data_IF_180834738266
#
_entry.id   IF_180834738266
#
_cell.length_a   1.000
_cell.length_b   1.000
_cell.length_c   1.000
_cell.angle_alpha   90.00
_cell.angle_beta   90.00
_cell.angle_gamma   90.00
#
_symmetry.space_group_name_H-M   'P 1'
#
loop_
_entity.id
_entity.type
_entity.pdbx_description
1 polymer ?
#
# COMPACT_ATOMS: atom_id res chain seq x y z
N UNK A 1 49.20 7.05 -15.75
CA UNK A 1 47.77 7.31 -14.55
C UNK A 1 46.13 6.97 -15.33
N UNK A 2 45.82 6.16 -15.10
CA UNK A 2 44.23 5.95 -15.34
C UNK A 2 43.24 7.02 -14.14
N UNK A 3 42.55 7.37 -14.84
CA UNK A 3 41.69 8.18 -13.69
C UNK A 3 40.52 7.60 -14.20
N UNK A 4 40.24 7.07 -12.99
CA UNK A 4 38.88 6.34 -12.31
C UNK A 4 37.59 7.19 -12.38
N UNK A 5 37.01 7.19 -13.57
CA UNK A 5 35.52 7.98 -13.72
C UNK A 5 34.61 7.42 -12.43
N UNK A 6 34.53 7.44 -11.55
CA UNK A 6 33.05 7.00 -10.73
C UNK A 6 31.94 7.94 -11.39
N UNK A 7 31.13 7.42 -11.31
CA UNK A 7 29.50 8.36 -12.00
C UNK A 7 28.67 7.53 -10.60
N UNK A 8 28.82 8.08 -9.06
CA UNK A 8 28.17 8.61 -8.36
C UNK A 8 26.32 8.89 -8.72
N UNK A 9 25.89 7.74 -9.41
CA UNK A 9 24.61 8.09 -9.76
C UNK A 9 23.50 7.83 -8.83
N UNK A 10 23.07 9.16 -7.95
CA UNK A 10 22.55 9.19 -7.02
C UNK A 10 21.14 8.74 -7.83
N UNK A 11 20.36 7.89 -8.37
CA UNK A 11 19.02 8.02 -8.26
C UNK A 11 18.11 8.47 -7.26
N UNK A 12 17.72 9.54 -7.50
CA UNK A 12 16.33 9.86 -6.55
C UNK A 12 15.40 8.69 -6.48
N UNK A 13 15.17 7.64 -6.28
CA UNK A 13 14.25 6.77 -5.82
C UNK A 13 12.86 7.65 -5.86
N UNK A 14 11.96 7.65 -7.28
CA UNK A 14 11.09 7.82 -7.12
C UNK A 14 9.94 7.36 -6.07
N UNK A 15 9.74 8.28 -4.88
CA UNK A 15 8.44 7.84 -4.07
C UNK A 15 7.00 8.06 -4.24
N UNK A 16 6.42 6.56 -4.68
CA UNK A 16 5.26 7.25 -5.12
C UNK A 16 4.45 7.80 -3.27
N UNK A 17 3.70 8.96 -3.35
CA UNK A 17 3.67 9.75 -2.15
C UNK A 17 1.81 9.55 -2.24
N UNK A 18 1.02 9.13 -2.88
CA UNK A 18 -0.59 9.02 -2.91
C UNK A 18 -0.67 8.45 -4.18
N UNK A 19 -1.98 7.08 -4.06
CA UNK A 19 -2.70 6.78 -5.06
C UNK A 19 -4.02 6.62 -4.64
N UNK A 20 -5.03 6.47 -6.00
CA UNK A 20 -6.31 6.16 -5.80
C UNK A 20 -6.42 4.65 -6.30
N UNK A 21 -6.98 4.37 -5.90
CA UNK A 21 -7.90 2.62 -6.55
C UNK A 21 -9.83 2.65 -7.37
N UNK A 22 -10.08 1.90 -8.20
CA UNK A 22 -11.26 1.77 -8.37
C UNK A 22 -12.22 0.64 -7.85
N UNK A 23 -11.36 -0.38 -7.50
CA UNK A 23 -12.38 -1.56 -6.81
C UNK A 23 -12.33 -1.94 -5.38
N UNK A 24 -12.42 -2.94 -5.43
CA UNK A 24 -12.60 -3.50 -3.60
C UNK A 24 -11.22 -3.69 -3.25
N UNK A 25 -11.08 -3.48 -2.24
CA UNK A 25 -9.59 -4.48 -1.24
C UNK A 25 -9.67 -5.42 -0.75
N UNK A 26 -8.48 -5.88 -0.29
CA UNK A 26 -8.40 -6.88 0.58
C UNK A 26 -7.27 -6.34 1.55
N UNK A 27 -7.56 -7.11 2.39
CA UNK A 27 -6.44 -6.53 3.51
C UNK A 27 -5.68 -7.88 4.36
N UNK A 28 -4.60 -7.66 4.19
CA UNK A 28 -3.22 -8.58 4.78
C UNK A 28 -2.72 -8.18 6.22
N UNK A 29 -3.01 -9.02 7.40
CA UNK A 29 -2.44 -8.71 8.36
C UNK A 29 -1.72 -9.64 8.73
N UNK A 30 -0.09 -9.58 9.06
CA UNK A 30 0.70 -9.94 9.62
C UNK A 30 0.24 -10.78 11.28
N UNK A 31 0.67 -11.98 10.85
CA UNK A 31 0.70 -12.76 12.10
C UNK A 31 1.83 -13.45 12.85
N UNK A 32 1.86 -14.42 13.62
CA UNK A 32 3.38 -15.21 13.94
C UNK A 32 4.10 -15.88 12.55
N UNK A 33 3.22 -16.66 11.76
CA UNK A 33 3.70 -17.30 11.05
C UNK A 33 3.89 -17.01 9.58
N UNK A 34 2.70 -15.93 9.51
CA UNK A 34 2.57 -15.18 7.69
C UNK A 34 1.43 -14.52 8.18
N UNK A 35 0.68 -13.89 6.84
CA UNK A 35 -0.46 -13.10 7.20
C UNK A 35 -1.76 -13.96 6.71
N UNK A 36 -2.85 -13.45 7.42
CA UNK A 36 -4.04 -13.52 7.58
C UNK A 36 -4.75 -12.46 6.33
N UNK A 37 -5.36 -13.28 5.11
CA UNK A 37 -6.41 -12.27 4.58
C UNK A 37 -7.55 -12.15 4.53
N UNK A 38 -7.98 -10.55 5.05
CA UNK A 38 -9.26 -10.50 5.14
C UNK A 38 -10.00 -9.67 3.54
N UNK A 39 -10.49 -10.55 2.84
CA UNK A 39 -11.03 -10.28 1.33
C UNK A 39 -11.97 -9.29 1.22
N UNK A 40 -12.37 -8.45 0.56
CA UNK A 40 -13.16 -7.30 0.27
C UNK A 40 -13.53 -6.70 1.76
N UNK A 41 -12.39 -5.65 1.74
CA UNK A 41 -12.86 -4.93 2.45
C UNK A 41 -12.85 -3.61 2.29
N UNK A 42 -13.40 -2.33 3.41
CA UNK A 42 -13.75 -0.92 3.07
C UNK A 42 -12.61 -0.15 3.73
N UNK A 43 -12.42 1.27 3.43
CA UNK A 43 -11.55 2.26 3.99
C UNK A 43 -12.44 3.30 4.11
N UNK A 44 -13.65 3.30 3.54
CA UNK A 44 -14.45 4.87 3.43
C UNK A 44 -13.88 5.93 2.08
N UNK A 45 -12.52 5.77 1.69
CA UNK A 45 -12.18 6.28 0.60
C UNK A 45 -11.23 5.41 -0.26
N UNK A 46 -11.10 6.04 -1.76
CA UNK A 46 -10.74 5.59 -2.66
C UNK A 46 -9.48 6.01 -3.05
N UNK A 47 -8.36 6.95 -2.17
CA UNK A 47 -7.37 7.12 -2.19
C UNK A 47 -7.10 6.78 -0.94
N UNK A 48 -5.15 7.30 -0.82
CA UNK A 48 -4.32 7.05 0.41
C UNK A 48 -3.07 7.90 0.05
N UNK A 49 -2.58 8.48 1.27
CA UNK A 49 -1.46 9.22 1.33
C UNK A 49 -0.62 8.64 2.28
N UNK A 50 0.86 9.15 1.74
CA UNK A 50 1.86 8.72 2.59
C UNK A 50 1.69 9.32 4.22
N UNK A 51 1.86 8.40 5.21
CA UNK A 51 1.19 9.47 6.64
C UNK A 51 -0.02 9.44 6.87
N UNK A 52 -1.26 9.08 5.53
CA UNK A 52 -2.38 9.00 5.85
C UNK A 52 -3.02 7.70 6.43
N UNK A 53 -4.24 8.24 7.44
CA UNK A 53 -4.76 6.70 8.29
C UNK A 53 -5.66 6.43 7.86
N UNK A 54 -6.08 5.23 7.63
CA UNK A 54 -6.88 4.35 7.12
C UNK A 54 -7.47 3.37 7.99
N UNK A 55 -8.99 3.42 8.70
CA UNK A 55 -9.69 2.37 9.24
C UNK A 55 -10.06 1.52 7.97
N UNK A 56 -10.21 0.38 8.60
CA UNK A 56 -10.82 -1.25 7.63
C UNK A 56 -11.77 -1.18 8.13
N UNK A 57 -12.15 -1.95 7.71
CA UNK A 57 -14.13 -2.63 7.45
C UNK A 57 -14.06 -3.54 7.04
N UNK A 58 -14.82 -5.09 7.21
CA UNK A 58 -15.25 -5.58 6.67
C UNK A 58 -16.66 -5.90 6.43
N UNK A 59 -16.52 -6.09 4.96
CA UNK A 59 -17.83 -6.06 4.30
C UNK A 59 -18.86 -7.75 3.95
N UNK A 60 -19.69 -7.46 4.33
CA UNK A 60 -21.04 -6.50 4.09
C UNK A 60 -21.26 -5.84 5.10
N UNK A 61 -20.66 -6.43 6.32
CA UNK A 61 -21.50 -6.16 7.40
C UNK A 61 -20.82 -4.50 8.04
N UNK A 62 -19.93 -4.36 7.45
CA UNK A 62 -18.84 -3.35 8.29
C UNK A 62 -18.00 -3.18 9.53
N UNK A 63 -17.65 -4.87 10.13
CA UNK A 63 -17.08 -4.89 11.13
C UNK A 63 -15.58 -4.30 11.27
N UNK A 64 -15.10 -3.64 12.21
CA UNK A 64 -14.13 -3.49 12.15
C UNK A 64 -12.87 -4.09 12.52
N UNK A 65 -12.12 -3.91 11.49
CA UNK A 65 -10.93 -4.92 11.63
C UNK A 65 -9.55 -4.11 12.11
N UNK A 66 -9.10 -2.98 11.53
CA UNK A 66 -7.71 -2.71 12.26
C UNK A 66 -8.17 -1.13 11.75
N UNK A 67 -6.95 0.18 12.14
CA UNK A 67 -6.13 1.10 11.38
C UNK A 67 -4.91 1.32 11.70
N UNK A 68 -4.75 1.53 10.31
CA UNK A 68 -3.48 1.45 9.80
C UNK A 68 -3.07 2.76 9.99
N UNK A 69 -1.50 3.26 9.84
CA UNK A 69 -0.85 4.70 9.18
C UNK A 69 -0.28 4.21 7.86
N UNK A 70 -0.64 4.76 7.08
CA UNK A 70 0.57 4.57 5.81
C UNK A 70 1.86 4.62 5.91
N UNK A 71 2.40 3.76 5.90
CA UNK A 71 4.32 3.84 5.52
C UNK A 71 4.82 3.64 4.71
N UNK A 72 4.05 3.33 3.45
CA UNK A 72 4.28 3.28 1.86
C UNK A 72 3.29 2.29 0.90
N UNK A 73 3.73 2.92 -0.37
CA UNK A 73 2.53 2.61 -1.54
C UNK A 73 3.73 2.16 -2.74
N UNK A 74 3.41 0.84 -2.53
CA UNK A 74 4.28 0.38 -3.82
C UNK A 74 3.15 -0.33 -4.94
N UNK A 75 3.51 -0.23 -6.13
CA UNK A 75 3.23 -0.13 -7.41
C UNK A 75 3.70 -1.33 -7.94
N UNK A 76 3.04 -2.36 -8.47
CA UNK A 76 3.50 -3.29 -9.26
C UNK A 76 2.09 -4.17 -10.74
N UNK A 77 2.83 -4.53 -11.98
CA UNK A 77 2.23 -5.33 -12.34
C UNK A 77 1.52 -6.54 -12.08
N UNK A 78 0.18 -7.10 -11.95
CA UNK A 78 -0.08 -8.46 -12.48
C UNK A 78 0.67 -8.79 -13.71
N UNK A 79 0.45 -10.31 -13.53
CA UNK A 79 0.84 -11.65 -14.94
C UNK A 79 0.34 -10.62 -16.48
N UNK A 80 -0.77 -10.36 -16.32
CA UNK A 80 -2.09 -9.67 -16.90
C UNK A 80 -2.11 -8.52 -17.52
N UNK A 81 -1.02 -7.41 -17.01
CA UNK A 81 -0.70 -6.16 -17.24
C UNK A 81 -2.07 -5.42 -16.40
N UNK A 82 -2.74 -5.94 -15.21
CA UNK A 82 -3.14 -4.80 -14.13
C UNK A 82 -2.11 -4.44 -13.11
N UNK A 83 -2.59 -2.91 -13.31
CA UNK A 83 -1.36 -1.96 -12.37
C UNK A 83 -2.59 -2.28 -11.03
N UNK A 84 -1.13 -2.59 -10.45
CA UNK A 84 -2.11 -2.58 -8.66
C UNK A 84 -0.99 -2.12 -7.82
N UNK A 85 -1.59 -1.85 -6.73
CA UNK A 85 -0.75 -1.40 -5.60
C UNK A 85 -0.60 -1.86 -3.96
N UNK A 86 0.40 -2.12 -3.82
CA UNK A 86 -0.07 -2.29 -1.94
C UNK A 86 -0.01 -1.27 -1.51
N UNK A 87 -0.61 -0.75 -0.29
CA UNK A 87 -0.84 0.01 0.93
C UNK A 87 -0.29 -0.29 2.17
N UNK A 88 1.23 -0.46 2.45
CA UNK A 88 1.97 -0.72 3.38
C UNK A 88 1.37 0.29 4.93
N UNK A 89 1.28 -0.41 6.23
CA UNK A 89 1.15 0.42 7.26
C UNK A 89 1.40 -0.30 8.35
N UNK A 90 1.84 0.60 9.26
CA UNK A 90 1.46 0.27 10.91
C UNK A 90 0.01 0.14 11.37
N UNK A 91 -0.06 -1.33 11.80
CA UNK A 91 -1.32 -1.78 12.83
C UNK A 91 -1.20 -1.10 14.04
N UNK A 92 -2.55 -0.40 14.31
CA UNK A 92 -3.16 -0.18 15.36
C UNK A 92 -3.04 -1.11 16.68
N UNK A 93 -4.20 -1.92 16.26
CA UNK A 93 -4.10 -3.59 16.69
C UNK A 93 -2.88 -4.15 16.99
N UNK A 94 -1.81 -4.65 15.67
CA UNK A 94 -0.49 -5.51 16.51
C UNK A 94 0.54 -4.55 16.20
N UNK A 95 1.16 -3.34 15.94
CA UNK A 95 2.24 -3.08 15.83
C UNK A 95 2.77 -3.26 14.15
N UNK A 96 2.11 -4.50 13.84
CA UNK A 96 3.01 -5.10 12.69
C UNK A 96 2.66 -4.25 11.49
N UNK A 97 3.98 -4.83 10.25
CA UNK A 97 3.24 -4.00 9.13
C UNK A 97 2.04 -4.62 8.39
N UNK A 98 0.77 -4.09 8.21
CA UNK A 98 0.07 -4.96 7.28
C UNK A 98 -0.01 -3.91 6.42
N UNK A 99 -0.56 -4.42 4.95
CA UNK A 99 -0.79 -3.92 4.05
C UNK A 99 -2.83 -4.00 3.18
N UNK A 100 -3.04 -3.40 2.59
CA UNK A 100 -4.59 -2.97 1.74
C UNK A 100 -3.45 -3.61 0.46
N UNK A 101 -4.03 -4.61 -0.36
CA UNK A 101 -3.88 -4.80 -1.72
C UNK A 101 -5.34 -4.19 -2.28
N UNK A 102 -4.82 -3.43 -3.44
CA UNK A 102 -5.64 -2.53 -4.26
C UNK A 102 -5.49 -2.63 -5.50
N UNK A 103 -6.57 -2.59 -6.29
CA UNK A 103 -6.61 -3.23 -7.98
C UNK A 103 -6.83 -1.98 -8.88
N UNK A 104 -6.18 -1.68 -10.00
CA UNK A 104 -6.66 -0.46 -11.20
C UNK A 104 -5.62 0.94 -10.05
N UNK A 105 -4.28 0.66 -9.79
CA UNK A 105 -3.94 1.78 -8.73
C UNK A 105 -3.41 2.86 -10.22
N UNK A 106 -4.09 3.96 -9.48
CA UNK A 106 -3.36 5.33 -9.97
C UNK A 106 -2.28 6.03 -9.14
N UNK A 107 -1.34 6.25 -9.84
CA UNK A 107 0.13 7.63 -9.02
C UNK A 107 -0.56 8.98 -9.20
N UNK A 108 -0.72 9.81 -7.63
CA UNK A 108 -1.42 10.76 -7.61
C UNK A 108 -0.55 11.60 -7.09
N UNK A 109 0.45 11.26 -7.01
CA UNK A 109 1.65 11.86 -6.26
C UNK A 109 1.83 13.64 -6.54
N UNK A 110 2.24 13.42 -7.80
CA UNK A 110 1.96 15.29 -7.82
C UNK A 110 1.10 16.14 -8.32
N UNK A 111 -0.26 15.68 -7.93
CA UNK A 111 -1.38 16.03 -7.83
C UNK A 111 -2.03 16.53 -6.40
#
# INVERSE_FOLDING_TARGET
>A
MIILCQFFACSNDYQIKKTSWDSSLDYFSENLENYEVTYFVDVGTKEAYLGGILEIYKLPKMDYLDRIKVTEIEFFNRVDGLQMCRIWGESSKSGTLNHLLARNCKDLTDL
#
